data_IF_274967367815
#
_entry.id   IF_274967367815
#
_cell.length_a   1.000
_cell.length_b   1.000
_cell.length_c   1.000
_cell.angle_alpha   90.00
_cell.angle_beta   90.00
_cell.angle_gamma   90.00
#
_symmetry.space_group_name_H-M   'P 1'
#
loop_
_entity.id
_entity.type
_entity.pdbx_description
1 polymer ?
#
# COMPACT_ATOMS: atom_id res chain seq x y z
N UNK A 1 48.05 -35.59 -65.41
CA UNK A 1 48.65 -34.64 -64.67
C UNK A 1 48.53 -33.08 -64.06
N UNK A 2 47.98 -32.39 -64.95
CA UNK A 2 47.56 -31.08 -64.27
C UNK A 2 46.45 -31.24 -64.01
N UNK A 3 45.09 -31.66 -64.24
CA UNK A 3 43.86 -32.20 -63.72
C UNK A 3 43.91 -32.32 -62.08
N UNK A 4 44.68 -33.24 -61.95
CA UNK A 4 44.86 -33.69 -60.63
C UNK A 4 45.34 -33.02 -59.48
N UNK A 5 46.35 -32.02 -59.82
CA UNK A 5 47.35 -30.87 -58.93
C UNK A 5 46.61 -30.02 -58.45
N UNK A 6 45.26 -29.40 -59.41
CA UNK A 6 44.52 -27.95 -59.52
C UNK A 6 43.27 -28.20 -58.03
N UNK A 7 42.76 -29.38 -58.64
CA UNK A 7 41.88 -29.89 -57.63
C UNK A 7 42.12 -30.22 -55.94
N UNK A 8 43.44 -30.54 -55.39
CA UNK A 8 44.20 -30.21 -54.55
C UNK A 8 44.25 -28.91 -54.03
N UNK A 9 44.45 -27.80 -54.69
CA UNK A 9 44.78 -26.72 -54.13
C UNK A 9 43.80 -26.34 -53.94
N UNK A 10 42.52 -26.38 -54.45
CA UNK A 10 40.86 -26.23 -54.22
C UNK A 10 40.17 -26.46 -52.97
N UNK A 11 40.60 -27.76 -52.52
CA UNK A 11 40.07 -28.29 -51.40
C UNK A 11 41.26 -27.77 -50.77
N UNK A 12 41.93 -27.79 -50.19
CA UNK A 12 42.13 -26.99 -48.89
C UNK A 12 42.27 -26.06 -48.91
N UNK A 13 41.93 -24.56 -49.35
CA UNK A 13 41.42 -23.43 -49.30
C UNK A 13 40.23 -23.48 -48.82
N UNK A 14 39.38 -24.45 -49.62
CA UNK A 14 38.21 -24.53 -48.74
C UNK A 14 37.86 -25.28 -47.26
N UNK A 15 38.86 -25.80 -47.09
CA UNK A 15 38.92 -26.41 -45.36
C UNK A 15 39.43 -25.08 -45.07
N UNK A 16 40.18 -24.44 -44.87
CA UNK A 16 40.74 -23.02 -44.28
C UNK A 16 40.05 -22.31 -44.18
N UNK A 17 38.97 -22.24 -44.87
CA UNK A 17 37.92 -21.11 -44.80
C UNK A 17 36.95 -21.42 -43.58
N UNK A 18 36.41 -22.97 -43.90
CA UNK A 18 35.43 -23.83 -42.95
C UNK A 18 36.03 -23.78 -41.70
N UNK A 19 37.09 -23.86 -41.13
CA UNK A 19 38.17 -23.76 -40.12
C UNK A 19 37.88 -22.35 -39.36
N UNK A 20 37.91 -21.14 -40.15
CA UNK A 20 38.15 -19.90 -39.67
C UNK A 20 36.90 -19.36 -39.29
N UNK A 21 36.14 -19.95 -40.04
CA UNK A 21 34.47 -19.94 -39.75
C UNK A 21 33.80 -20.35 -38.43
N UNK A 22 34.59 -21.80 -38.04
CA UNK A 22 33.89 -22.25 -37.55
C UNK A 22 34.72 -21.85 -35.94
N UNK A 23 35.81 -21.01 -35.79
CA UNK A 23 36.04 -20.13 -35.04
C UNK A 23 35.14 -19.46 -34.94
N UNK A 24 35.49 -18.16 -35.90
CA UNK A 24 34.23 -16.82 -36.01
C UNK A 24 33.15 -17.28 -35.13
N UNK A 25 32.37 -18.70 -35.65
CA UNK A 25 30.60 -18.71 -35.04
C UNK A 25 30.96 -19.48 -33.85
N UNK A 26 32.35 -19.83 -33.23
CA UNK A 26 32.23 -20.20 -31.78
C UNK A 26 32.41 -19.55 -30.64
N UNK A 27 33.19 -18.38 -31.43
CA UNK A 27 33.11 -17.07 -30.43
C UNK A 27 31.69 -16.36 -30.79
N UNK A 28 30.90 -16.23 -31.25
CA UNK A 28 29.48 -15.57 -31.17
C UNK A 28 27.70 -16.42 -30.81
N UNK A 29 28.81 -17.99 -30.35
CA UNK A 29 27.58 -18.85 -29.81
C UNK A 29 28.29 -18.76 -27.95
N UNK A 30 28.98 -18.06 -27.59
CA UNK A 30 29.20 -17.71 -26.26
C UNK A 30 28.60 -16.15 -25.51
N UNK A 31 27.96 -15.99 -26.09
CA UNK A 31 27.50 -15.08 -25.01
C UNK A 31 25.73 -15.07 -25.00
N UNK A 32 25.29 -15.97 -24.63
CA UNK A 32 24.04 -16.23 -24.21
C UNK A 32 24.18 -16.11 -23.17
N UNK A 33 24.42 -14.68 -22.16
CA UNK A 33 24.85 -14.51 -20.90
C UNK A 33 23.37 -14.89 -19.82
N UNK A 34 23.50 -16.35 -19.37
CA UNK A 34 23.07 -16.51 -18.23
C UNK A 34 23.75 -15.72 -17.24
N UNK A 35 22.92 -14.99 -16.84
CA UNK A 35 23.36 -13.83 -16.16
C UNK A 35 23.59 -14.35 -14.68
N UNK A 36 24.86 -14.69 -14.62
CA UNK A 36 25.62 -15.22 -13.77
C UNK A 36 25.58 -14.70 -11.75
N UNK A 37 23.98 -15.34 -11.48
CA UNK A 37 23.78 -14.43 -9.77
C UNK A 37 24.76 -14.30 -9.40
N UNK A 38 25.13 -13.38 -9.13
CA UNK A 38 26.47 -12.45 -8.35
C UNK A 38 25.66 -12.67 -6.64
N UNK A 39 26.98 -13.04 -5.76
CA UNK A 39 26.61 -13.13 -4.55
C UNK A 39 27.00 -11.57 -4.28
N UNK A 40 26.02 -11.30 -3.46
CA UNK A 40 25.71 -9.61 -2.95
C UNK A 40 26.11 -9.55 -1.62
N UNK A 41 25.87 -9.91 -0.99
CA UNK A 41 25.54 -10.65 0.60
C UNK A 41 25.59 -11.86 1.54
N UNK A 42 27.04 -12.36 2.11
CA UNK A 42 26.80 -13.43 3.34
C UNK A 42 25.95 -13.22 4.43
N UNK A 43 25.56 -14.16 4.65
CA UNK A 43 25.14 -14.05 6.29
C UNK A 43 24.81 -15.71 6.74
N UNK A 44 25.78 -15.28 7.84
CA UNK A 44 25.95 -17.11 8.22
C UNK A 44 26.31 -17.67 7.23
N UNK A 45 26.38 -18.73 7.34
CA UNK A 45 25.97 -19.75 5.99
C UNK A 45 25.14 -19.92 4.82
N UNK A 46 24.52 -18.90 4.97
CA UNK A 46 22.93 -18.53 3.44
C UNK A 46 23.94 -17.18 2.53
N UNK A 47 23.77 -17.20 1.63
CA UNK A 47 23.83 -16.51 0.57
C UNK A 47 22.25 -15.44 0.03
N UNK A 48 22.95 -14.31 0.03
CA UNK A 48 21.68 -13.27 -0.62
C UNK A 48 22.62 -12.77 -2.44
N UNK A 49 21.55 -13.14 -3.68
CA UNK A 49 22.44 -13.01 -4.77
C UNK A 49 21.66 -11.75 -5.40
N UNK A 50 22.32 -11.42 -6.54
CA UNK A 50 21.48 -10.54 -7.51
C UNK A 50 19.94 -11.03 -7.69
N UNK A 51 19.91 -11.88 -8.35
CA UNK A 51 18.91 -12.49 -8.86
C UNK A 51 17.67 -12.72 -7.90
N UNK A 52 17.86 -12.63 -6.74
CA UNK A 52 17.16 -13.21 -6.08
C UNK A 52 16.29 -11.21 -5.39
N UNK A 53 17.21 -10.34 -5.55
CA UNK A 53 16.91 -8.93 -5.39
C UNK A 53 16.18 -8.57 -6.43
N UNK A 54 16.41 -8.74 -7.69
CA UNK A 54 16.02 -7.81 -9.37
C UNK A 54 14.78 -8.98 -9.43
N UNK A 55 14.45 -9.79 -8.63
CA UNK A 55 13.47 -10.67 -8.92
C UNK A 55 12.42 -10.07 -7.69
N UNK A 56 12.95 -9.87 -6.56
CA UNK A 56 11.96 -9.37 -5.19
C UNK A 56 11.33 -7.99 -5.94
N UNK A 57 12.70 -7.18 -6.45
CA UNK A 57 12.38 -5.54 -6.84
C UNK A 57 11.59 -5.28 -8.51
N UNK A 58 11.35 -6.55 -9.25
CA UNK A 58 10.63 -6.14 -10.38
C UNK A 58 9.47 -5.75 -10.17
N UNK A 59 8.34 -6.26 -9.93
CA UNK A 59 7.28 -5.42 -9.83
C UNK A 59 6.87 -4.15 -9.67
N UNK A 60 7.76 -3.69 -8.44
CA UNK A 60 8.50 -2.41 -7.89
C UNK A 60 8.76 -1.36 -8.55
N UNK A 61 9.67 -1.70 -9.77
CA UNK A 61 10.24 -1.45 -10.50
C UNK A 61 9.31 -1.06 -11.86
N UNK A 62 8.89 -1.59 -12.31
CA UNK A 62 7.62 -1.95 -13.19
C UNK A 62 6.60 -0.82 -12.82
N UNK A 63 6.06 -0.45 -11.64
CA UNK A 63 4.69 0.35 -11.07
C UNK A 63 5.57 1.99 -11.22
N UNK A 64 6.49 1.99 -10.22
CA UNK A 64 7.13 3.28 -10.20
C UNK A 64 8.04 4.13 -11.82
N UNK A 65 8.98 2.66 -12.32
CA UNK A 65 9.90 3.08 -13.47
C UNK A 65 9.37 4.01 -14.50
N UNK A 66 7.66 4.63 -14.81
CA UNK A 66 7.49 5.16 -15.53
C UNK A 66 7.11 6.54 -15.72
N UNK A 67 7.19 6.57 -13.82
CA UNK A 67 6.44 8.23 -12.75
C UNK A 67 8.03 8.81 -12.77
N UNK A 68 9.02 8.68 -12.53
CA UNK A 68 10.16 9.49 -12.22
C UNK A 68 10.95 9.77 -13.15
N UNK A 69 12.07 10.77 -13.26
CA UNK A 69 13.03 11.53 -14.03
C UNK A 69 13.94 10.43 -14.06
N UNK A 70 14.97 10.25 -14.52
CA UNK A 70 16.14 9.47 -14.97
C UNK A 70 17.44 9.73 -13.58
N UNK A 71 17.10 10.60 -12.79
CA UNK A 71 17.62 11.00 -12.25
C UNK A 71 17.43 10.10 -10.45
N UNK A 72 15.78 10.80 -10.29
CA UNK A 72 15.64 10.92 -9.12
C UNK A 72 14.70 9.31 -9.12
N UNK A 73 14.67 8.63 -10.13
CA UNK A 73 14.44 6.77 -10.20
C UNK A 73 16.06 6.59 -9.98
N UNK A 74 17.21 6.81 -10.55
CA UNK A 74 18.15 5.98 -10.15
C UNK A 74 18.29 6.11 -8.75
N UNK A 75 18.11 7.08 -7.57
CA UNK A 75 18.11 7.12 -6.75
C UNK A 75 17.04 6.75 -5.69
N UNK A 76 15.99 6.42 -6.36
CA UNK A 76 14.56 5.77 -5.54
C UNK A 76 15.15 4.42 -5.85
N UNK A 77 15.92 4.02 -7.42
CA UNK A 77 15.72 2.66 -7.24
C UNK A 77 17.18 2.15 -6.42
N UNK A 78 18.13 2.81 -6.13
CA UNK A 78 19.28 2.25 -4.69
C UNK A 78 18.49 2.46 -4.04
N UNK A 79 18.17 3.18 -3.12
CA UNK A 79 17.44 3.46 -1.76
C UNK A 79 16.45 1.77 -1.69
N UNK A 80 15.72 1.18 -2.99
CA UNK A 80 14.78 0.30 -2.82
C UNK A 80 15.53 -0.87 -3.26
N UNK A 81 16.59 -0.95 -3.55
CA UNK A 81 17.85 -2.07 -3.64
C UNK A 81 18.57 -2.51 -2.08
N UNK A 82 18.70 -1.07 -1.26
CA UNK A 82 19.45 -1.30 -0.03
C UNK A 82 18.02 -2.20 1.05
N UNK A 83 16.98 -1.09 0.62
CA UNK A 83 15.75 -1.74 1.33
C UNK A 83 15.58 -3.17 1.50
N UNK A 84 15.59 -4.05 0.05
CA UNK A 84 15.04 -5.25 -0.21
C UNK A 84 16.50 -6.11 0.50
N UNK A 85 17.62 -5.45 0.18
CA UNK A 85 19.24 -6.25 0.39
C UNK A 85 18.68 -6.39 2.17
N UNK A 86 18.34 -5.31 2.83
CA UNK A 86 18.09 -5.29 4.80
C UNK A 86 17.25 -6.18 4.61
N UNK A 87 15.75 -6.26 4.44
CA UNK A 87 14.68 -7.30 4.58
C UNK A 87 15.31 -8.83 4.43
N UNK A 88 16.29 -9.17 3.25
CA UNK A 88 16.37 -9.74 2.78
C UNK A 88 17.58 -10.80 4.21
N UNK A 89 18.68 -9.64 4.68
CA UNK A 89 19.38 -9.92 5.61
C UNK A 89 18.42 -10.40 7.09
N UNK A 90 17.82 -9.86 7.31
CA UNK A 90 16.39 -9.89 8.46
C UNK A 90 16.14 -10.93 8.52
N UNK A 91 15.48 -11.41 7.14
CA UNK A 91 14.90 -12.70 6.96
C UNK A 91 15.78 -13.88 7.30
N UNK A 92 16.78 -14.31 6.30
CA UNK A 92 17.70 -14.69 6.67
C UNK A 92 18.22 -14.82 8.31
N UNK A 93 18.47 -14.36 8.89
CA UNK A 93 18.94 -13.91 10.48
C UNK A 93 17.74 -14.54 11.65
N UNK A 94 16.80 -14.30 10.63
CA UNK A 94 15.28 -14.86 11.49
C UNK A 94 15.20 -16.56 11.31
N UNK A 95 15.00 -16.60 10.49
CA UNK A 95 15.12 -17.93 10.30
C UNK A 95 15.94 -19.03 10.43
N UNK A 96 17.71 -18.28 10.01
CA UNK A 96 18.75 -19.02 11.23
C UNK A 96 18.39 -19.43 12.58
N UNK A 97 17.78 -18.60 12.88
CA UNK A 97 17.56 -18.52 14.41
C UNK A 97 16.35 -19.35 15.05
N UNK A 98 15.38 -19.44 14.28
CA UNK A 98 14.19 -20.27 13.94
C UNK A 98 14.80 -21.92 13.85
N UNK A 99 16.25 -22.37 13.47
CA UNK A 99 16.40 -23.27 13.27
C UNK A 99 17.43 -23.31 14.62
N UNK A 100 18.04 -22.58 14.77
CA UNK A 100 19.02 -22.65 16.05
C UNK A 100 18.16 -23.33 17.59
N UNK A 101 16.85 -22.09 17.71
CA UNK A 101 16.23 -22.27 18.59
C UNK A 101 14.98 -23.81 18.40
N UNK A 102 15.20 -24.28 17.47
CA UNK A 102 14.11 -25.73 17.19
C UNK A 102 12.93 -25.44 17.15
N UNK A 103 12.12 -24.02 16.39
CA UNK A 103 11.46 -24.22 16.09
C UNK A 103 10.37 -25.07 15.03
N UNK A 104 9.78 -25.70 15.59
CA UNK A 104 8.90 -26.55 14.93
C UNK A 104 7.45 -26.07 14.61
N UNK A 105 6.94 -26.53 13.12
CA UNK A 105 5.92 -26.35 12.91
C UNK A 105 5.18 -27.48 12.32
N UNK A 106 4.05 -27.91 12.59
CA UNK A 106 3.49 -29.33 12.71
C UNK A 106 2.64 -28.64 10.79
N UNK A 107 2.92 -30.25 10.22
CA UNK A 107 2.18 -30.02 8.82
C UNK A 107 1.14 -29.77 8.52
N UNK A 108 0.41 -29.94 9.24
CA UNK A 108 -0.95 -29.49 9.59
C UNK A 108 -1.48 -27.85 9.65
N UNK A 109 -0.74 -26.96 10.29
CA UNK A 109 -0.43 -25.82 10.00
C UNK A 109 0.30 -25.11 8.74
N UNK A 110 1.20 -25.98 8.08
CA UNK A 110 1.55 -25.72 7.07
C UNK A 110 0.37 -25.90 5.64
N UNK A 111 -0.07 -26.65 5.85
CA UNK A 111 -1.01 -27.27 4.91
C UNK A 111 -2.32 -26.11 4.85
N UNK A 112 -2.94 -25.96 6.59
CA UNK A 112 -3.73 -24.99 6.39
C UNK A 112 -3.62 -23.74 5.77
N UNK A 113 -2.16 -23.07 6.18
CA UNK A 113 -1.77 -21.44 5.20
C UNK A 113 -1.54 -22.04 4.44
N UNK A 114 -1.18 -23.06 3.78
CA UNK A 114 -1.21 -23.44 2.10
C UNK A 114 -2.39 -22.85 1.14
N UNK A 115 -3.57 -23.89 1.89
CA UNK A 115 -4.91 -23.88 1.70
C UNK A 115 -5.31 -22.41 1.77
N UNK A 116 -5.53 -21.36 2.89
CA UNK A 116 -6.04 -19.99 3.17
C UNK A 116 -5.46 -19.51 2.00
N UNK A 117 -4.10 -19.23 1.55
CA UNK A 117 -3.00 -18.32 0.06
C UNK A 117 -3.48 -18.53 -1.23
N UNK A 118 -4.05 -20.18 -1.21
CA UNK A 118 -4.00 -20.91 -2.75
C UNK A 118 -5.62 -20.39 -2.71
N UNK A 119 -7.01 -20.06 -1.56
CA UNK A 119 -8.08 -19.88 -1.61
C UNK A 119 -7.99 -18.55 -2.08
N UNK A 120 -7.48 -17.59 -2.26
CA UNK A 120 -7.05 -16.19 -2.08
C UNK A 120 -6.81 -15.99 -3.77
N UNK A 121 -6.26 -16.82 -4.73
CA UNK A 121 -6.73 -17.25 -5.92
C UNK A 121 -7.96 -17.05 -6.75
N UNK A 122 -7.98 -16.29 -7.86
CA UNK A 122 -9.60 -16.72 -8.50
C UNK A 122 -10.02 -18.48 -8.68
N UNK A 123 -8.99 -18.88 -8.77
CA UNK A 123 -9.03 -20.63 -9.21
C UNK A 123 -7.53 -21.53 -8.95
N UNK A 124 -7.79 -22.91 -8.80
CA UNK A 124 -6.56 -23.49 -8.77
C UNK A 124 -5.61 -22.92 -9.69
N UNK A 125 -6.35 -23.03 -11.16
CA UNK A 125 -5.67 -22.83 -11.96
C UNK A 125 -4.96 -21.58 -12.11
N UNK A 126 -4.84 -20.08 -11.80
CA UNK A 126 -4.61 -19.26 -11.42
C UNK A 126 -3.25 -19.48 -10.45
N UNK A 127 -3.61 -20.49 -9.58
CA UNK A 127 -2.62 -20.18 -8.25
C UNK A 127 -1.07 -21.38 -9.03
N UNK A 128 -1.54 -22.23 -9.96
CA UNK A 128 -0.89 -23.39 -10.66
C UNK A 128 -0.14 -22.77 -11.56
N UNK A 129 -0.30 -21.84 -12.17
CA UNK A 129 -0.04 -20.70 -12.91
C UNK A 129 1.05 -19.76 -12.11
N UNK A 130 0.37 -19.10 -11.20
CA UNK A 130 1.62 -18.22 -10.49
C UNK A 130 2.63 -19.21 -9.90
N UNK A 131 2.79 -20.48 -9.55
CA UNK A 131 4.02 -21.42 -9.47
C UNK A 131 4.79 -21.67 -10.61
N UNK A 132 4.02 -21.31 -11.59
CA UNK A 132 4.43 -22.63 -12.67
C UNK A 132 5.83 -20.71 -13.18
N UNK A 133 4.96 -19.33 -12.82
CA UNK A 133 5.58 -18.26 -12.98
C UNK A 133 6.83 -17.73 -12.47
N UNK A 134 6.72 -18.72 -11.19
CA UNK A 134 7.81 -18.46 -10.64
C UNK A 134 8.66 -19.24 -10.23
N UNK A 135 8.67 -20.55 -11.26
CA UNK A 135 9.30 -21.41 -11.16
C UNK A 135 9.56 -22.21 -9.78
N UNK A 136 8.55 -22.44 -9.19
CA UNK A 136 8.58 -23.21 -7.97
C UNK A 136 7.25 -23.76 -8.15
N UNK A 137 7.79 -25.34 -7.41
CA UNK A 137 7.29 -26.59 -7.00
C UNK A 137 5.43 -26.17 -5.47
N UNK A 138 4.90 -26.72 -5.51
CA UNK A 138 4.25 -26.92 -4.16
C UNK A 138 4.51 -26.99 -3.04
N UNK A 139 5.67 -28.34 -3.13
CA UNK A 139 7.20 -28.68 -2.49
C UNK A 139 7.29 -27.20 -1.76
N UNK A 140 8.53 -26.53 -2.91
CA UNK A 140 9.05 -25.57 -2.28
C UNK A 140 8.25 -24.25 -2.13
N UNK A 141 6.94 -24.35 -2.49
CA UNK A 141 6.37 -23.31 -1.90
C UNK A 141 5.43 -23.54 -0.42
N UNK A 142 5.59 -24.40 0.21
CA UNK A 142 4.72 -25.18 1.35
C UNK A 142 6.25 -24.97 2.23
N UNK A 143 7.65 -25.07 1.98
CA UNK A 143 8.79 -25.01 2.51
C UNK A 143 9.39 -23.53 2.85
N UNK A 144 8.37 -22.46 1.81
CA UNK A 144 8.88 -21.33 2.48
C UNK A 144 7.52 -20.82 2.92
N UNK A 145 6.60 -21.55 3.23
CA UNK A 145 4.96 -21.27 4.30
C UNK A 145 5.60 -21.31 5.41
N UNK A 146 6.52 -23.11 5.77
CA UNK A 146 6.51 -23.34 6.79
C UNK A 146 8.22 -22.26 7.35
N UNK A 147 8.75 -21.85 7.05
CA UNK A 147 9.52 -21.05 6.82
C UNK A 147 9.44 -19.64 7.56
N UNK A 148 7.79 -18.85 7.18
CA UNK A 148 7.65 -18.05 6.93
C UNK A 148 6.95 -18.03 8.69
N UNK A 149 6.36 -19.36 9.20
CA UNK A 149 5.24 -19.56 10.17
C UNK A 149 6.51 -19.78 11.19
N UNK A 150 7.33 -20.42 11.19
CA UNK A 150 8.63 -20.43 11.91
C UNK A 150 9.23 -19.38 12.92
N UNK A 151 9.67 -18.15 11.88
CA UNK A 151 9.86 -16.73 11.95
C UNK A 151 9.06 -16.06 12.64
N UNK A 152 7.66 -16.89 12.22
CA UNK A 152 6.63 -16.09 13.31
C UNK A 152 6.30 -15.99 14.28
N UNK A 153 6.58 -17.88 14.91
CA UNK A 153 6.54 -18.07 15.95
C UNK A 153 7.77 -17.64 16.97
N UNK A 154 9.02 -17.64 16.06
CA UNK A 154 9.95 -17.12 16.30
C UNK A 154 9.59 -15.58 17.29
N UNK A 155 9.14 -14.66 16.53
CA UNK A 155 8.82 -13.45 16.71
C UNK A 155 8.29 -13.46 17.82
N UNK A 156 7.14 -13.80 17.61
CA UNK A 156 5.98 -14.11 18.63
C UNK A 156 7.09 -14.43 20.22
N UNK A 157 7.57 -15.34 21.02
CA UNK A 157 8.41 -15.70 21.59
C UNK A 157 9.08 -14.68 21.90
N UNK A 158 9.65 -14.36 21.49
CA UNK A 158 10.99 -13.28 21.46
C UNK A 158 10.90 -11.84 21.74
N UNK A 159 9.94 -11.57 20.76
CA UNK A 159 9.39 -10.34 20.58
C UNK A 159 8.27 -9.90 21.41
N UNK A 160 7.04 -9.81 20.57
CA UNK A 160 5.95 -9.72 20.72
C UNK A 160 5.08 -10.40 22.00
N UNK A 161 5.57 -11.76 23.07
CA UNK A 161 4.97 -12.23 23.94
C UNK A 161 4.90 -10.95 25.14
N UNK A 162 6.17 -10.00 24.97
CA UNK A 162 6.93 -9.41 25.86
C UNK A 162 6.46 -7.91 25.80
N UNK A 163 5.69 -7.47 24.85
CA UNK A 163 4.93 -6.09 24.88
C UNK A 163 4.23 -6.18 25.05
N UNK A 164 3.75 -5.18 26.75
CA UNK A 164 2.55 -5.14 27.44
C UNK A 164 1.84 -3.61 27.23
N UNK A 165 0.58 -3.13 26.65
CA UNK A 165 0.81 -1.90 26.89
C UNK A 165 -0.36 -1.65 27.88
N UNK A 166 0.27 -0.95 29.05
CA UNK A 166 -0.15 -0.45 29.71
C UNK A 166 -1.51 0.03 29.96
N UNK A 167 -3.26 0.51 30.42
CA UNK A 167 -3.86 1.53 30.74
C UNK A 167 -3.51 2.83 30.81
N UNK A 168 -2.29 3.21 32.02
CA UNK A 168 -1.99 4.76 31.83
C UNK A 168 -1.18 4.95 30.78
N UNK A 169 -0.59 4.11 30.10
CA UNK A 169 -0.03 4.66 28.77
C UNK A 169 -0.73 5.29 27.95
N UNK A 170 -1.87 4.74 28.03
CA UNK A 170 -3.18 4.61 26.73
C UNK A 170 -3.74 6.10 26.99
N UNK A 171 -3.97 6.20 28.49
CA UNK A 171 -4.22 7.60 29.06
C UNK A 171 -3.35 8.66 28.99
N UNK A 172 -2.15 8.59 29.00
CA UNK A 172 -1.15 9.28 28.44
C UNK A 172 -0.73 9.74 27.51
N UNK A 173 -0.90 8.95 26.49
CA UNK A 173 -0.54 9.33 25.21
C UNK A 173 -1.91 10.03 24.45
N UNK A 174 -3.25 9.80 25.03
CA UNK A 174 -4.33 10.32 24.76
C UNK A 174 -4.48 11.75 25.68
N UNK A 175 -4.05 11.96 26.53
CA UNK A 175 -3.66 13.24 26.80
C UNK A 175 -2.86 14.25 26.53
N UNK A 176 -1.35 13.47 25.90
CA UNK A 176 -0.66 14.42 25.07
C UNK A 176 -0.94 14.68 24.09
N UNK A 177 -2.21 13.75 23.32
CA UNK A 177 -2.11 13.52 21.93
C UNK A 177 -3.44 13.88 21.29
N UNK A 178 -4.42 14.66 22.34
CA UNK A 178 -5.49 15.00 22.47
C UNK A 178 -6.19 15.73 20.96
N UNK A 179 -5.28 16.40 20.43
CA UNK A 179 -5.94 17.29 19.29
C UNK A 179 -5.88 16.52 18.30
N UNK A 180 -5.10 15.52 18.37
CA UNK A 180 -5.01 14.22 17.19
C UNK A 180 -6.32 13.53 17.03
N UNK A 181 -7.05 13.25 17.87
CA UNK A 181 -8.10 12.94 18.06
C UNK A 181 -9.65 13.72 17.79
N UNK A 182 -9.45 15.17 17.66
CA UNK A 182 -10.38 16.06 16.52
C UNK A 182 -10.84 15.48 15.49
N UNK A 183 -12.13 15.25 16.15
CA UNK A 183 -12.85 14.96 14.29
C UNK A 183 -13.71 16.35 14.17
N UNK A 184 -13.53 16.79 12.34
CA UNK A 184 -13.96 17.75 12.72
C UNK A 184 -14.98 17.76 11.98
N UNK A 185 -16.07 18.80 11.90
CA UNK A 185 -17.33 18.77 11.93
C UNK A 185 -17.49 18.16 10.29
N UNK A 186 -18.36 17.71 9.69
CA UNK A 186 -18.89 17.25 8.50
C UNK A 186 -20.78 17.15 8.33
N UNK A 187 -20.98 17.41 7.01
CA UNK A 187 -21.98 17.81 6.76
C UNK A 187 -22.52 16.63 5.23
N UNK A 188 -23.64 16.28 5.32
CA UNK A 188 -23.46 15.08 3.93
C UNK A 188 -24.50 16.36 3.05
N UNK A 189 -23.82 17.02 2.27
CA UNK A 189 -24.31 18.25 1.31
C UNK A 189 -25.01 18.18 -0.09
N UNK A 190 -25.76 19.08 -0.84
CA UNK A 190 -25.95 18.91 -2.19
C UNK A 190 -25.93 20.16 -2.39
N UNK A 191 -25.58 20.19 -3.69
CA UNK A 191 -25.33 22.42 -4.13
C UNK A 191 -25.90 21.80 -5.72
N UNK A 192 -26.35 23.03 -5.71
CA UNK A 192 -26.73 23.94 -7.46
C UNK A 192 -25.87 24.91 -7.23
N UNK A 193 -25.18 24.75 -7.93
CA UNK A 193 -24.44 25.98 -9.13
C UNK A 193 -24.86 26.55 -10.48
N UNK A 194 -24.77 28.17 -10.46
CA UNK A 194 -25.27 28.47 -11.41
C UNK A 194 -24.00 29.55 -11.91
N UNK A 195 -23.94 29.32 -13.07
CA UNK A 195 -22.34 30.17 -13.63
C UNK A 195 -22.60 31.71 -14.42
N UNK A 196 -21.90 32.68 -13.93
CA UNK A 196 -22.15 33.67 -14.45
C UNK A 196 -22.20 34.41 -15.69
N UNK A 197 -22.60 33.47 -16.17
CA UNK A 197 -23.01 33.52 -18.02
C UNK A 197 -24.19 33.51 -18.24
N UNK A 198 -24.73 34.23 -19.12
CA UNK A 198 -23.44 35.29 -20.22
C UNK A 198 -23.58 36.70 -19.46
N UNK A 199 -24.49 37.05 -18.29
CA UNK A 199 -24.64 38.01 -17.36
C UNK A 199 -24.27 37.32 -15.94
N UNK A 200 -24.08 38.47 -15.29
CA UNK A 200 -24.38 37.86 -13.58
C UNK A 200 -26.21 38.48 -13.00
N UNK A 201 -26.28 39.48 -13.96
CA UNK A 201 -27.94 39.43 -13.45
C UNK A 201 -28.66 38.42 -14.07
N UNK A 202 -28.44 37.92 -15.32
CA UNK A 202 -29.26 36.69 -15.61
C UNK A 202 -29.05 35.34 -15.36
N UNK A 203 -27.96 35.47 -14.27
CA UNK A 203 -27.96 34.23 -13.74
C UNK A 203 -27.86 34.43 -12.11
N UNK A 204 -28.50 35.73 -11.27
CA UNK A 204 -28.52 35.82 -10.28
C UNK A 204 -29.96 35.57 -10.62
N UNK A 205 -31.03 36.08 -11.67
CA UNK A 205 -32.29 35.94 -11.61
C UNK A 205 -32.72 34.74 -12.03
N UNK A 206 -31.93 33.47 -12.44
CA UNK A 206 -32.23 32.53 -12.66
C UNK A 206 -31.91 31.88 -11.24
N UNK A 207 -31.25 31.74 -10.35
CA UNK A 207 -31.16 31.96 -8.69
C UNK A 207 -32.12 31.79 -7.97
N UNK A 208 -32.93 33.02 -8.16
CA UNK A 208 -33.90 33.53 -7.19
C UNK A 208 -35.23 32.50 -8.00
N UNK A 209 -34.91 32.40 -9.43
CA UNK A 209 -36.18 31.66 -9.53
C UNK A 209 -35.99 30.00 -9.21
N UNK A 210 -35.06 29.39 -8.87
CA UNK A 210 -34.49 27.95 -8.34
C UNK A 210 -35.02 28.44 -6.91
N UNK A 211 -34.66 29.17 -5.84
CA UNK A 211 -34.93 29.67 -4.63
C UNK A 211 -36.27 29.15 -4.47
N UNK A 212 -36.75 29.92 -5.46
CA UNK A 212 -38.70 29.78 -5.18
C UNK A 212 -39.09 28.67 -5.24
N UNK A 213 -38.66 28.22 -6.39
CA UNK A 213 -39.40 26.52 -6.27
C UNK A 213 -38.95 25.38 -5.73
N UNK A 214 -37.60 25.56 -5.04
CA UNK A 214 -37.32 25.27 -3.76
C UNK A 214 -37.93 25.36 -2.36
N UNK A 215 -38.76 26.74 -2.37
CA UNK A 215 -39.53 27.18 -1.31
C UNK A 215 -41.32 26.21 -1.83
N UNK A 216 -41.18 26.41 -2.94
CA UNK A 216 -42.77 25.76 -3.13
C UNK A 216 -43.38 24.44 -3.08
N UNK A 217 -42.05 23.86 -2.53
CA UNK A 217 -42.04 22.57 -2.12
C UNK A 217 -41.10 21.41 -3.31
N UNK A 218 -40.59 21.83 -4.27
CA UNK A 218 -39.74 21.24 -5.24
C UNK A 218 -38.59 20.29 -3.91
N UNK A 219 -38.44 19.32 -5.49
CA UNK A 219 -37.42 18.42 -4.42
C UNK A 219 -35.60 18.98 -4.82
N UNK A 220 -35.17 19.01 -4.05
CA UNK A 220 -33.66 20.23 -4.78
C UNK A 220 -33.09 18.93 -5.38
N UNK A 221 -32.63 17.61 -5.30
CA UNK A 221 -32.06 16.81 -6.16
C UNK A 221 -33.01 16.78 -7.90
N UNK A 222 -34.03 16.75 -7.66
CA UNK A 222 -34.23 16.80 -9.21
C UNK A 222 -34.27 18.38 -10.20
N UNK A 223 -34.32 19.35 -8.85
CA UNK A 223 -33.93 20.83 -10.02
C UNK A 223 -32.45 20.82 -10.08
N UNK A 224 -31.63 20.33 -9.30
CA UNK A 224 -30.10 20.10 -9.01
C UNK A 224 -29.63 19.61 -10.87
N UNK A 225 -30.71 18.17 -10.58
CA UNK A 225 -30.82 17.63 -12.01
C UNK A 225 -30.72 18.23 -13.47
N UNK A 226 -31.65 19.02 -13.32
CA UNK A 226 -32.14 19.88 -14.24
C UNK A 226 -31.70 20.93 -14.44
N UNK A 227 -30.94 21.96 -13.35
CA UNK A 227 -30.82 23.72 -13.34
C UNK A 227 -29.72 23.64 -13.23
N UNK A 228 -28.66 22.61 -12.07
CA UNK A 228 -27.38 23.10 -12.30
C UNK A 228 -26.51 23.16 -13.52
N UNK A 229 -25.42 23.93 -13.16
CA UNK A 229 -24.10 23.66 -14.16
C UNK A 229 -22.67 23.22 -13.28
N UNK A 230 -23.34 22.93 -12.14
CA UNK A 230 -21.61 22.59 -11.31
C UNK A 230 -21.54 20.82 -11.65
N UNK A 231 -20.42 20.18 -11.07
CA UNK A 231 -20.07 18.90 -11.24
C UNK A 231 -20.73 18.04 -11.23
N UNK A 232 -21.45 17.97 -9.60
CA UNK A 232 -22.26 16.76 -9.62
C UNK A 232 -23.67 16.80 -9.90
N UNK A 233 -23.84 17.94 -11.31
CA UNK A 233 -25.54 18.03 -11.89
C UNK A 233 -26.00 16.30 -11.94
N UNK A 234 -25.45 15.44 -12.47
CA UNK A 234 -25.90 14.21 -12.96
C UNK A 234 -26.07 13.58 -11.70
N UNK A 235 -25.73 13.73 -10.68
CA UNK A 235 -26.23 12.62 -9.13
C UNK A 235 -26.85 14.30 -8.38
N UNK A 236 -27.53 14.55 -8.79
CA UNK A 236 -28.90 15.75 -8.00
C UNK A 236 -27.85 16.38 -7.31
N UNK A 237 -26.96 17.13 -7.28
CA UNK A 237 -26.14 17.91 -6.56
C UNK A 237 -25.57 17.16 -5.43
N UNK A 238 -25.00 15.99 -5.13
CA UNK A 238 -24.92 15.48 -4.20
C UNK A 238 -23.14 15.11 -4.08
N UNK A 239 -22.61 15.90 -3.32
CA UNK A 239 -21.31 15.73 -2.50
C UNK A 239 -20.82 14.93 -1.57
N UNK A 240 -22.02 14.13 -1.09
CA UNK A 240 -21.76 13.15 -0.29
C UNK A 240 -21.22 13.88 1.19
N UNK A 241 -20.73 13.18 1.94
CA UNK A 241 -19.83 13.74 3.43
C UNK A 241 -18.67 14.57 2.97
N UNK A 242 -18.44 15.74 3.59
CA UNK A 242 -17.99 16.98 3.25
C UNK A 242 -17.76 17.15 4.60
N UNK A 243 -16.18 16.78 4.74
CA UNK A 243 -15.59 17.86 6.11
C UNK A 243 -14.98 19.23 5.73
N UNK A 244 -15.25 19.89 7.03
CA UNK A 244 -14.65 21.53 6.87
C UNK A 244 -13.16 21.88 6.79
N UNK A 245 -13.56 22.22 5.38
CA UNK A 245 -11.86 22.91 5.31
C UNK A 245 -11.66 22.12 3.58
N UNK A 246 -12.86 21.24 3.26
CA UNK A 246 -12.97 20.60 1.88
C UNK A 246 -12.28 20.83 0.42
N UNK A 247 -13.07 22.56 0.64
CA UNK A 247 -13.33 23.36 -0.42
C UNK A 247 -12.39 24.20 -0.51
N UNK A 248 -11.67 24.40 0.23
CA UNK A 248 -10.63 25.84 0.58
C UNK A 248 -10.81 27.41 0.35
N UNK A 249 -10.48 27.86 0.44
CA UNK A 249 -10.86 29.56 0.48
C UNK A 249 -11.73 30.03 -0.51
N UNK A 250 -11.49 29.56 -2.06
CA UNK A 250 -12.42 30.01 -2.86
C UNK A 250 -14.25 29.86 -3.00
N UNK A 251 -14.28 29.00 -2.17
CA UNK A 251 -15.04 28.22 -1.67
C UNK A 251 -15.83 28.38 0.00
N UNK A 252 -15.28 29.47 0.13
CA UNK A 252 -14.82 29.51 1.71
C UNK A 252 -16.62 29.95 2.55
N UNK A 253 -17.14 30.89 1.65
CA UNK A 253 -18.45 31.37 1.89
C UNK A 253 -19.86 30.47 1.64
N UNK A 254 -19.51 29.67 0.72
CA UNK A 254 -20.53 28.40 0.21
C UNK A 254 -20.54 27.14 1.94
N UNK A 255 -19.11 27.01 2.28
CA UNK A 255 -18.63 26.10 3.13
C UNK A 255 -19.03 26.46 4.72
N UNK A 256 -19.00 27.69 4.60
CA UNK A 256 -19.39 28.68 6.02
C UNK A 256 -20.97 28.64 6.39
N UNK A 257 -21.76 28.89 5.31
CA UNK A 257 -23.59 28.65 5.25
C UNK A 257 -23.60 26.83 5.30
N UNK A 258 -23.19 25.90 4.48
CA UNK A 258 -23.16 24.79 4.88
C UNK A 258 -23.34 24.12 6.42
N UNK A 259 -22.26 25.14 6.65
CA UNK A 259 -21.68 25.00 8.51
C UNK A 259 -22.39 25.13 9.19
N UNK A 260 -23.51 26.34 8.98
CA UNK A 260 -24.42 27.17 9.85
C UNK A 260 -25.52 26.42 9.76
N UNK A 261 -26.19 26.06 8.61
CA UNK A 261 -27.83 25.42 7.79
C UNK A 261 -27.50 24.28 9.47
N UNK A 262 -29.42 24.20 9.43
CA UNK A 262 -29.67 22.55 9.83
C UNK A 262 -29.40 21.72 9.15
N UNK A 263 -29.36 20.62 9.53
CA UNK A 263 -30.34 18.99 8.68
C UNK A 263 -31.87 19.28 7.96
N UNK A 264 -31.58 19.11 6.72
CA UNK A 264 -32.96 19.44 6.05
C UNK A 264 -33.33 20.77 5.86
N UNK A 265 -32.62 21.39 5.58
CA UNK A 265 -32.97 23.15 5.52
C UNK A 265 -31.98 22.93 3.80
N UNK A 266 -32.37 24.06 3.42
CA UNK A 266 -31.19 24.73 1.79
C UNK A 266 -31.30 26.26 2.41
N UNK A 267 -30.07 26.56 1.83
CA UNK A 267 -29.57 28.16 1.81
C UNK A 267 -30.30 29.03 0.95
N UNK A 268 -29.74 30.48 1.26
CA UNK A 268 -29.74 31.51 0.41
C UNK A 268 -29.24 31.32 -0.65
N UNK A 269 -28.76 32.39 -1.75
CA UNK A 269 -27.89 32.54 -2.79
C UNK A 269 -27.13 32.98 -2.16
N UNK A 270 -25.77 32.23 -2.30
CA UNK A 270 -24.34 32.61 -1.74
C UNK A 270 -23.55 32.63 -3.58
N UNK A 271 -22.36 33.98 -3.06
CA UNK A 271 -22.04 34.32 -4.69
C UNK A 271 -20.31 33.96 -4.00
N UNK A 272 -20.13 32.98 -5.32
CA UNK A 272 -18.54 32.91 -5.66
C UNK A 272 -18.26 33.86 -6.75
N UNK A 273 -16.64 33.08 -6.87
CA UNK A 273 -16.06 33.61 -8.11
C UNK A 273 -16.52 32.61 -9.57
N UNK A 274 -16.88 31.15 -8.74
CA UNK A 274 -17.76 30.62 -9.68
C UNK A 274 -19.02 30.64 -10.24
N UNK A 275 -19.72 31.09 -9.58
CA UNK A 275 -21.07 31.59 -9.52
C UNK A 275 -22.08 31.98 -8.13
N UNK A 276 -23.12 31.55 -8.06
CA UNK A 276 -24.28 31.48 -7.56
C UNK A 276 -24.53 29.84 -7.08
N UNK A 277 -24.71 30.05 -5.71
CA UNK A 277 -24.65 28.88 -5.19
C UNK A 277 -26.34 28.60 -3.83
N UNK A 278 -26.78 27.49 -4.02
CA UNK A 278 -27.30 27.67 -3.35
C UNK A 278 -27.03 25.90 -2.90
N UNK A 279 -27.29 25.33 -1.25
CA UNK A 279 -26.94 24.33 -0.84
C UNK A 279 -27.71 23.44 -0.06
N UNK A 280 -27.63 22.16 0.26
CA UNK A 280 -29.05 21.60 1.18
C UNK A 280 -28.47 21.08 2.00
N UNK A 281 -28.66 20.86 3.16
CA UNK A 281 -28.16 19.78 4.42
C UNK A 281 -28.79 18.68 4.79
N UNK A 282 -28.52 17.49 4.32
CA UNK A 282 -29.10 16.54 4.73
C UNK A 282 -29.35 15.85 6.16
N UNK A 283 -27.64 15.59 6.52
CA UNK A 283 -27.28 15.27 7.55
C UNK A 283 -25.79 16.27 8.11
N UNK A 284 -25.38 16.11 9.48
CA UNK A 284 -24.79 17.06 10.29
C UNK A 284 -24.42 16.31 11.16
N UNK A 285 -22.46 16.01 11.37
CA UNK A 285 -22.26 16.11 12.65
C UNK A 285 -21.56 16.85 12.90
N UNK A 286 -21.21 17.42 14.13
CA UNK A 286 -20.94 18.26 14.96
C UNK A 286 -19.37 17.79 15.49
N UNK A 287 -18.55 18.99 15.59
CA UNK A 287 -16.73 18.86 15.55
C UNK A 287 -16.90 18.51 17.04
N UNK A 288 -16.14 17.34 17.05
CA UNK A 288 -16.01 16.70 18.57
C UNK A 288 -14.70 16.03 19.04
N UNK A 289 -14.14 15.79 20.17
CA UNK A 289 -13.17 15.15 20.25
C UNK A 289 -13.60 13.94 20.31
N UNK A 290 -12.85 12.75 19.97
CA UNK A 290 -13.13 11.63 20.09
C UNK A 290 -13.03 11.49 21.73
N UNK A 291 -13.70 10.66 23.03
CA UNK A 291 -13.23 10.38 23.79
C UNK A 291 -12.07 9.13 23.83
N UNK A 292 -11.44 8.95 25.00
CA UNK A 292 -10.11 8.13 25.38
C UNK A 292 -10.63 6.74 24.79
N UNK A 293 -12.25 6.66 25.49
CA UNK A 293 -13.11 5.11 25.07
C UNK A 293 -12.88 4.93 23.75
N UNK A 294 -13.29 5.79 23.33
CA UNK A 294 -13.88 5.59 22.02
C UNK A 294 -12.10 5.44 21.32
N UNK A 295 -11.25 5.87 21.89
CA UNK A 295 -9.85 5.93 20.62
C UNK A 295 -9.19 4.60 21.42
N UNK A 296 -9.17 4.21 22.03
CA UNK A 296 -8.67 3.36 23.20
C UNK A 296 -8.11 2.07 22.38
N UNK A 297 -9.02 1.42 21.56
CA UNK A 297 -8.34 0.24 20.92
C UNK A 297 -7.23 0.94 19.47
N UNK A 298 -7.65 2.02 19.22
CA UNK A 298 -6.44 2.66 18.17
C UNK A 298 -5.29 3.17 19.10
N UNK A 299 -5.17 3.63 20.18
CA UNK A 299 -4.63 3.85 20.82
C UNK A 299 -3.13 3.12 21.27
N UNK A 300 -4.00 1.83 21.56
CA UNK A 300 -3.46 0.30 22.47
C UNK A 300 -2.55 0.42 21.13
N UNK A 301 -3.39 -0.07 19.54
CA UNK A 301 -2.53 -0.69 18.40
C UNK A 301 -1.52 0.01 17.80
N UNK A 302 -1.64 1.86 18.00
CA UNK A 302 -0.59 2.53 17.80
C UNK A 302 1.08 1.82 18.87
N UNK A 303 0.39 2.28 20.02
CA UNK A 303 1.71 2.30 20.76
C UNK A 303 2.15 0.79 21.03
N UNK A 304 1.07 -0.68 20.92
CA UNK A 304 1.36 -1.70 20.37
C UNK A 304 2.75 -1.72 19.06
N UNK A 305 2.34 -1.30 18.21
CA UNK A 305 3.01 -1.10 17.22
C UNK A 305 4.37 -0.50 16.81
N UNK A 306 4.23 0.54 17.67
CA UNK A 306 5.64 1.32 17.81
C UNK A 306 6.57 0.22 18.75
N UNK A 307 6.30 -0.08 19.76
CA UNK A 307 6.73 -0.63 20.79
C UNK A 307 7.48 -1.93 19.64
N UNK A 308 6.63 -2.97 19.26
CA UNK A 308 7.15 -4.03 18.45
C UNK A 308 7.83 -3.52 17.31
N UNK A 309 7.77 -2.48 16.43
CA UNK A 309 8.87 -2.13 15.68
C UNK A 309 10.36 -2.07 16.13
N UNK A 310 10.19 -1.29 17.26
CA UNK A 310 11.69 -1.13 18.13
C UNK A 310 12.11 -2.15 19.14
N UNK A 311 11.02 -3.26 19.40
CA UNK A 311 11.69 -4.49 20.30
C UNK A 311 12.31 -5.50 18.79
N UNK A 312 11.59 -5.39 17.84
CA UNK A 312 12.09 -6.28 16.61
C UNK A 312 13.17 -5.85 16.17
N UNK A 313 13.80 -4.75 15.90
CA UNK A 313 15.00 -3.55 15.30
C UNK A 313 16.06 -4.53 16.20
N UNK A 314 15.81 -3.99 17.88
CA UNK A 314 16.78 -4.61 18.73
C UNK A 314 17.11 -6.11 18.62
N UNK A 315 15.96 -6.73 18.35
CA UNK A 315 16.53 -8.27 18.33
C UNK A 315 16.86 -8.80 17.36
N UNK A 316 16.68 -7.65 15.71
CA UNK A 316 17.38 -8.07 14.40
C UNK A 316 18.82 -7.48 14.84
N UNK A 317 19.34 -6.70 15.30
CA UNK A 317 20.35 -6.21 16.31
C UNK A 317 21.32 -7.18 16.61
N UNK A 318 20.85 -7.80 18.10
CA UNK A 318 21.31 -8.71 18.39
C UNK A 318 21.47 -9.98 17.38
N UNK A 319 20.87 -10.32 16.56
CA UNK A 319 20.91 -11.48 16.01
C UNK A 319 22.25 -11.18 14.99
N UNK A 320 22.34 -10.22 14.43
CA UNK A 320 23.13 -8.97 13.15
C UNK A 320 24.76 -9.18 14.44
N UNK A 321 24.56 -9.03 15.35
CA UNK A 321 25.98 -8.94 15.91
C UNK A 321 26.57 -10.05 16.35
N UNK A 322 25.91 -11.24 16.16
CA UNK A 322 26.12 -12.99 16.68
C UNK A 322 26.24 -13.70 15.03
N UNK A 323 25.99 -12.91 14.25
CA UNK A 323 26.27 -13.97 12.89
C UNK A 323 27.28 -13.03 11.89
N UNK A 324 27.85 -13.74 11.28
CA UNK A 324 29.03 -13.25 10.52
C UNK A 324 27.99 -12.73 9.26
N UNK A 325 27.95 -11.52 8.67
CA UNK A 325 27.32 -10.49 7.39
C UNK A 325 28.71 -10.49 6.89
N UNK A 326 28.70 -10.47 5.66
CA UNK A 326 29.64 -9.43 4.88
C UNK A 326 28.67 -9.29 3.44
N UNK A 327 28.86 -7.61 3.65
CA UNK A 327 27.83 -7.36 2.09
C UNK A 327 29.39 -7.30 0.77
N UNK A 328 28.88 -7.77 -0.29
CA UNK A 328 30.03 -7.83 -1.49
C UNK A 328 29.89 -6.92 -2.09
N UNK A 329 28.96 -6.48 -2.38
CA UNK A 329 28.38 -5.14 -3.74
C UNK A 329 28.94 -3.88 -2.67
N UNK A 330 29.90 -2.72 -3.02
CA UNK A 330 30.41 -1.65 -2.83
C UNK A 330 29.51 -0.24 -2.67
N UNK A 331 28.62 -0.71 -3.72
CA UNK A 331 27.67 0.17 -3.70
C UNK A 331 26.55 -0.11 -3.41
N UNK A 332 26.31 -1.19 -2.17
CA UNK A 332 25.48 -1.70 -1.53
C UNK A 332 25.56 -1.39 0.28
N UNK A 333 26.79 -0.80 0.37
CA UNK A 333 27.28 -0.55 1.78
C UNK A 333 26.30 -0.23 2.73
N UNK A 334 25.66 -0.80 3.11
CA UNK A 334 24.85 -0.03 4.36
C UNK A 334 25.45 0.23 5.96
N UNK A 335 25.43 1.84 5.82
CA UNK A 335 25.68 2.25 7.05
C UNK A 335 24.54 1.84 8.11
N UNK A 336 25.09 0.27 8.82
CA UNK A 336 24.19 0.31 10.13
C UNK A 336 24.01 1.47 11.19
N UNK A 337 24.63 2.84 11.14
CA UNK A 337 24.01 3.79 11.68
C UNK A 337 22.44 4.20 11.35
N UNK A 338 21.62 3.22 13.01
CA UNK A 338 20.17 3.86 13.32
C UNK A 338 20.50 5.26 14.12
N UNK A 339 20.32 6.10 13.24
CA UNK A 339 20.47 7.41 13.30
C UNK A 339 19.80 8.18 12.59
N UNK A 340 18.31 8.24 12.81
CA UNK A 340 16.89 9.05 12.86
C UNK A 340 17.74 10.45 12.48
N UNK A 341 17.76 11.18 11.24
CA UNK A 341 17.66 13.04 11.14
C UNK A 341 17.06 12.91 9.67
N UNK A 342 15.80 13.59 9.51
CA UNK A 342 15.48 14.56 8.50
C UNK A 342 15.86 14.91 7.23
N UNK A 343 15.35 14.03 6.27
CA UNK A 343 15.09 14.67 5.05
C UNK A 343 13.97 13.39 4.33
N UNK A 344 12.77 13.47 3.97
CA UNK A 344 11.43 12.74 3.33
C UNK A 344 12.56 11.44 3.43
N UNK A 345 12.34 10.25 4.36
CA UNK A 345 12.97 8.82 4.65
C UNK A 345 11.31 7.89 4.85
N UNK A 346 10.45 7.97 4.13
CA UNK A 346 9.39 7.33 4.23
C UNK A 346 10.51 5.88 4.05
N UNK A 347 10.20 4.83 4.64
CA UNK A 347 10.88 3.94 4.53
C UNK A 347 9.94 3.38 3.17
N UNK A 348 10.52 2.65 1.90
CA UNK A 348 10.38 2.22 0.99
C UNK A 348 9.92 1.02 1.34
N UNK A 349 8.41 1.02 1.28
CA UNK A 349 7.90 -0.52 1.65
C UNK A 349 7.79 -1.20 0.27
N UNK A 350 8.92 -2.15 -0.20
CA UNK A 350 8.83 -3.08 -1.17
C UNK A 350 8.08 -4.23 -0.89
N UNK A 351 6.74 -4.10 -1.27
CA UNK A 351 5.81 -5.39 -0.89
C UNK A 351 5.75 -5.64 -2.44
N UNK A 352 6.54 -6.66 -3.01
CA UNK A 352 6.17 -7.31 -4.18
C UNK A 352 5.24 -8.92 -3.85
N UNK A 353 3.98 -8.56 -4.20
CA UNK A 353 2.84 -9.79 -4.40
C UNK A 353 2.97 -10.86 -2.87
N UNK A 354 1.81 -11.24 -3.34
CA UNK A 354 1.29 -12.03 -1.79
C UNK A 354 2.24 -13.01 -1.54
N UNK A 355 3.07 -12.74 -1.09
CA UNK A 355 4.63 -13.64 -0.35
C UNK A 355 3.55 -13.50 1.05
N UNK A 356 3.72 -14.36 2.36
CA UNK A 356 3.47 -14.62 3.46
C UNK A 356 3.85 -13.10 4.25
N UNK A 357 2.73 -12.28 4.60
CA UNK A 357 2.91 -10.78 5.13
C UNK A 357 3.61 -11.55 6.08
N UNK A 358 4.63 -11.02 6.85
CA UNK A 358 5.21 -10.73 8.60
C UNK A 358 4.43 -9.71 9.13
N UNK A 359 3.83 -8.98 8.72
CA UNK A 359 2.93 -7.98 9.35
C UNK A 359 2.37 -8.86 10.48
N UNK A 360 2.24 -8.59 11.69
CA UNK A 360 1.31 -9.37 12.73
C UNK A 360 -0.29 -8.84 12.01
N UNK A 361 -0.89 -9.97 11.91
CA UNK A 361 -2.65 -10.61 11.31
C UNK A 361 -2.93 -10.14 12.86
N UNK A 362 -3.51 -9.14 12.90
CA UNK A 362 -4.46 -8.93 14.05
C UNK A 362 -5.66 -9.10 13.61
N UNK A 363 -6.20 -10.18 14.35
CA UNK A 363 -7.67 -10.67 13.87
C UNK A 363 -8.48 -9.18 14.60
N UNK A 364 -9.46 -8.77 13.63
CA UNK A 364 -10.49 -7.44 13.99
C UNK A 364 -11.73 -8.49 13.88
N UNK A 365 -11.97 -8.63 15.14
CA UNK A 365 -13.41 -9.10 15.57
C UNK A 365 -13.96 -7.51 15.85
N UNK A 366 -14.14 -7.00 14.94
CA UNK A 366 -15.19 -5.90 14.91
C UNK A 366 -16.47 -6.02 14.08
N UNK A 367 -17.36 -7.82 14.14
CA UNK A 367 -18.76 -7.82 14.02
C UNK A 367 -19.36 -7.19 15.10
N UNK A 368 -20.17 -6.07 14.52
CA UNK A 368 -21.01 -4.86 15.25
C UNK A 368 -22.49 -5.97 15.06
N UNK A 369 -22.69 -6.07 16.16
CA UNK A 369 -24.32 -6.61 16.24
C UNK A 369 -25.27 -5.60 15.89
N UNK A 370 -25.85 -6.00 14.43
CA UNK A 370 -27.34 -5.49 13.70
C UNK A 370 -28.30 -5.19 14.73
N UNK A 371 -28.59 -4.47 15.80
CA UNK A 371 -29.86 -4.01 16.69
C UNK A 371 -30.96 -3.61 15.33
N UNK A 372 -31.86 -4.94 15.25
CA UNK A 372 -32.97 -4.50 14.95
C UNK A 372 -34.00 -4.15 16.09
N UNK A 373 -34.15 -2.97 16.18
CA UNK A 373 -35.24 -1.93 17.54
C UNK A 373 -36.59 -2.61 16.95
N UNK A 374 -37.04 -3.86 17.15
CA UNK A 374 -38.59 -4.39 17.30
C UNK A 374 -39.39 -3.34 18.03
N UNK A 375 -40.36 -2.38 17.12
CA UNK A 375 -41.26 -1.89 17.98
C UNK A 375 -42.49 -2.89 18.16
N UNK A 376 -42.97 -3.67 19.00
CA UNK A 376 -44.36 -4.09 19.47
C UNK A 376 -44.77 -4.09 20.57
N UNK A 377 -45.72 -2.64 20.59
CA UNK A 377 -46.67 -2.63 21.87
C UNK A 377 -47.71 -2.34 21.44
N UNK A 378 -48.74 -3.19 21.21
CA UNK A 378 -50.07 -3.32 20.75
C UNK A 378 -50.70 -3.36 22.22
N UNK A 379 -51.33 -2.34 22.75
CA UNK A 379 -52.58 -1.69 23.41
C UNK A 379 -53.48 -1.12 23.19
N UNK A 380 -54.79 -1.21 23.00
CA UNK A 380 -56.21 -0.95 23.02
C UNK A 380 -56.53 -1.14 24.10
N UNK A 381 -58.08 -1.13 23.95
CA UNK A 381 -58.93 0.30 23.66
C UNK A 381 -58.84 1.28 24.31
#
# INVERSE_FOLDING_TARGET
MTRLLNSLQANTKIFLLILLIGILTFTAYAVKSEQVSRVIAKVGNDVITTAELDKFLKPWLMKYGKEYDNKEFADLTQRARQAALKQFIERKLLTQEADASKVEIPDIEVQKEFDRISSQFPSKSEFDNFLKKENMSVEEYKKLIKDDLRTKVLVHDKVTKKILILPSQIHDFYQLHISEFLQPAQVHMYQILIKKKPTSEAALKRANEILQELKDGGTFQQIARLSSEGPKKRSGGDWGIVEKGFFGDEMKNVENVAFKLKPGHFSGIIETKYGYHIVYIDRKRISRILTEREAYDNIKQKLFMERYTGELDDYIKYLSGKTYIEILQPDMEMNFSFKNNNADNSPIIVNPTPTPNITPQVVNTNSQPDGEINNDHNVKP
#
